data_IF_021355794740
#
_entry.id   IF_021355794740
#
_cell.length_a   1.000
_cell.length_b   1.000
_cell.length_c   1.000
_cell.angle_alpha   90.00
_cell.angle_beta   90.00
_cell.angle_gamma   90.00
#
_symmetry.space_group_name_H-M   'P 1'
#
loop_
_entity.id
_entity.type
_entity.pdbx_description
1 polymer ?
#
# COMPACT_ATOMS: atom_id res chain seq x y z
N UNK A 1 -8.69 0.20 -8.08
CA UNK A 1 -7.95 -0.71 -7.09
C UNK A 1 -7.88 -1.80 -6.96
N UNK A 2 -7.25 -2.76 -6.81
CA UNK A 2 -7.74 -4.65 -6.72
C UNK A 2 -7.63 -4.60 -4.99
N UNK A 3 -7.99 -5.62 -4.82
CA UNK A 3 -8.34 -6.18 -3.12
C UNK A 3 -7.65 -7.34 -3.23
N UNK A 4 -7.16 -7.43 -1.75
CA UNK A 4 -6.60 -9.27 -1.86
C UNK A 4 -7.77 -9.65 -1.04
N UNK A 5 -7.41 -11.08 -1.39
CA UNK A 5 -8.51 -11.93 -0.98
C UNK A 5 -8.42 -11.62 1.13
N UNK A 6 -9.59 -12.16 1.65
CA UNK A 6 -9.28 -11.96 3.14
C UNK A 6 -8.51 -12.43 3.96
N UNK A 7 -7.98 -13.88 3.19
CA UNK A 7 -6.87 -14.51 4.15
C UNK A 7 -5.42 -13.84 3.96
N UNK A 8 -5.10 -13.15 2.86
CA UNK A 8 -4.29 -12.70 2.24
C UNK A 8 -3.79 -11.28 2.39
N UNK A 9 -5.11 -10.43 3.33
CA UNK A 9 -5.29 -9.31 3.62
C UNK A 9 -3.70 -8.59 4.47
N UNK A 10 -2.46 -7.88 4.56
CA UNK A 10 -1.83 -7.32 5.30
C UNK A 10 -2.48 -7.39 6.44
N UNK A 11 -1.47 -8.07 7.43
CA UNK A 11 -1.88 -7.77 9.05
C UNK A 11 -1.55 -7.30 9.72
N UNK A 12 -1.23 -6.45 10.72
CA UNK A 12 -0.36 -5.64 11.18
C UNK A 12 -0.26 -6.23 12.68
N UNK A 13 0.10 -5.79 13.36
CA UNK A 13 0.86 -6.25 14.59
C UNK A 13 -0.51 -6.13 16.04
N UNK A 14 -1.29 -4.89 15.92
CA UNK A 14 -2.46 -4.43 16.51
C UNK A 14 -3.66 -5.49 16.04
N UNK A 15 -3.68 -6.48 14.82
CA UNK A 15 -4.43 -7.31 14.77
C UNK A 15 -5.58 -6.57 13.24
N UNK A 16 -5.12 -4.63 13.27
CA UNK A 16 -5.81 -4.12 11.87
C UNK A 16 -5.35 -5.04 10.44
N UNK A 17 -6.37 -4.68 9.69
CA UNK A 17 -5.90 -5.11 8.58
C UNK A 17 -5.93 -4.16 7.26
N UNK A 18 -5.14 -4.17 6.32
CA UNK A 18 -5.22 -3.12 4.97
C UNK A 18 -5.53 -4.57 3.78
N UNK A 19 -6.70 -4.37 2.75
CA UNK A 19 -6.81 -5.02 2.05
C UNK A 19 -6.06 -4.63 0.47
N UNK A 20 -5.72 -3.52 0.41
CA UNK A 20 -5.02 -2.61 -0.89
C UNK A 20 -4.12 -2.08 -0.49
N UNK A 21 -3.82 -1.35 -1.54
CA UNK A 21 -2.40 -0.29 -1.64
C UNK A 21 -3.24 0.93 -0.40
N UNK A 22 -4.41 1.62 -0.92
CA UNK A 22 -4.78 2.47 -0.34
C UNK A 22 -5.00 2.47 1.25
N UNK A 23 -5.46 1.04 2.02
CA UNK A 23 -5.51 1.15 2.90
C UNK A 23 -4.42 1.38 3.95
N UNK A 24 -3.55 0.50 3.25
CA UNK A 24 -1.99 0.59 3.28
C UNK A 24 -1.63 1.66 3.64
N UNK A 25 -1.17 2.78 2.92
CA UNK A 25 -1.21 3.97 3.25
C UNK A 25 -1.49 4.93 3.89
N UNK A 26 -3.17 4.89 4.17
CA UNK A 26 -3.62 5.37 5.40
C UNK A 26 -3.33 4.59 6.56
N UNK A 27 -2.81 3.77 6.72
CA UNK A 27 -2.07 2.91 8.30
C UNK A 27 -0.88 3.57 8.31
N UNK A 28 -0.10 3.69 6.73
CA UNK A 28 1.43 4.58 7.20
C UNK A 28 0.85 5.63 7.77
N UNK A 29 0.49 6.41 7.19
CA UNK A 29 0.32 7.94 7.58
C UNK A 29 0.27 8.44 9.48
N UNK A 30 -0.16 7.33 10.23
CA UNK A 30 -0.20 7.49 11.47
C UNK A 30 0.52 6.59 12.01
N UNK A 31 1.28 5.84 11.44
CA UNK A 31 2.36 4.88 12.02
C UNK A 31 3.43 5.13 12.43
N UNK A 32 3.96 4.78 13.98
CA UNK A 32 5.09 5.33 14.20
C UNK A 32 6.28 4.85 13.54
N UNK A 33 7.83 5.27 13.64
CA UNK A 33 8.54 4.69 12.90
C UNK A 33 9.19 3.08 13.84
N UNK A 34 8.85 3.11 15.35
CA UNK A 34 9.25 1.80 15.48
C UNK A 34 8.45 0.86 15.33
N UNK A 35 7.48 1.35 14.98
CA UNK A 35 6.06 -0.18 14.62
C UNK A 35 6.38 -0.11 12.83
N UNK A 36 6.71 0.76 12.07
CA UNK A 36 7.45 0.18 10.43
C UNK A 36 8.33 -0.74 10.68
N UNK A 37 10.04 -0.38 11.46
CA UNK A 37 10.61 -0.70 11.46
C UNK A 37 10.53 -3.08 11.40
N UNK A 38 9.43 -3.10 12.19
CA UNK A 38 9.31 -4.41 12.17
C UNK A 38 8.42 -5.40 11.18
N UNK A 39 8.16 -4.00 10.46
CA UNK A 39 7.98 -4.80 8.64
C UNK A 39 9.16 -4.44 7.74
N UNK A 40 9.76 -3.30 7.78
CA UNK A 40 10.68 -2.78 6.63
C UNK A 40 12.24 -2.52 7.65
N UNK A 41 12.89 -3.03 7.55
CA UNK A 41 14.49 -2.87 7.58
C UNK A 41 15.70 -3.24 6.55
N UNK A 42 17.02 -3.48 6.57
CA UNK A 42 17.33 -3.41 5.91
C UNK A 42 18.09 -5.16 5.30
N UNK A 43 17.50 -5.83 5.61
CA UNK A 43 16.87 -7.28 5.35
C UNK A 43 15.71 -7.36 4.59
N UNK A 44 14.91 -6.62 5.18
CA UNK A 44 13.18 -7.06 3.95
C UNK A 44 12.02 -5.73 4.28
N UNK A 45 11.47 -5.79 3.16
CA UNK A 45 9.99 -4.90 3.26
C UNK A 45 8.95 -5.88 3.03
N UNK A 46 8.28 -5.85 4.32
CA UNK A 46 7.19 -6.98 3.67
C UNK A 46 5.64 -6.18 3.14
N UNK A 47 5.81 -4.77 2.76
CA UNK A 47 4.88 -4.62 1.74
C UNK A 47 5.35 -4.84 0.81
N UNK A 48 6.17 -4.54 0.73
CA UNK A 48 6.79 -4.79 -1.16
C UNK A 48 6.66 -6.35 -1.02
N UNK A 49 6.68 -6.84 -0.39
CA UNK A 49 6.44 -8.56 -0.74
C UNK A 49 4.90 -8.89 -0.80
N UNK A 50 4.17 -8.40 0.24
CA UNK A 50 2.96 -8.32 -0.31
C UNK A 50 1.85 -7.44 -1.15
N UNK A 51 2.95 -6.45 -1.36
CA UNK A 51 2.14 -5.71 -2.99
C UNK A 51 2.91 -6.55 -3.94
N UNK A 52 3.91 -7.15 -4.37
CA UNK A 52 4.00 -8.29 -5.11
C UNK A 52 3.31 -9.67 -5.28
N UNK A 53 3.33 -10.57 -4.03
CA UNK A 53 3.04 -11.58 -4.51
C UNK A 53 1.08 -11.78 -3.95
N UNK A 54 0.65 -10.70 -3.63
CA UNK A 54 -0.88 -10.76 -3.45
C UNK A 54 -1.33 -9.58 -4.03
N UNK A 55 -0.82 -8.51 -4.68
CA UNK A 55 -1.59 -7.46 -5.52
C UNK A 55 -1.07 -7.34 -6.92
N UNK A 56 0.04 -8.52 -7.04
CA UNK A 56 0.65 -8.06 -8.36
C UNK A 56 0.99 -6.97 -8.90
N UNK A 57 1.90 -6.08 -8.31
CA UNK A 57 2.17 -4.72 -8.81
C UNK A 57 3.40 -4.82 -8.33
N UNK A 58 4.30 -5.97 -9.23
CA UNK A 58 5.65 -5.77 -9.08
C UNK A 58 6.98 -4.33 -9.20
N UNK A 59 6.16 -3.35 -10.10
CA UNK A 59 6.97 -2.49 -10.30
C UNK A 59 7.18 -1.24 -8.75
N UNK A 60 5.85 -1.56 -8.42
CA UNK A 60 5.46 -0.48 -7.30
C UNK A 60 6.09 -1.09 -6.16
N UNK A 61 6.36 -2.63 -6.15
CA UNK A 61 6.91 -3.29 -5.16
C UNK A 61 8.56 -3.20 -5.24
N UNK A 62 9.17 -3.33 -5.99
CA UNK A 62 10.98 -2.76 -6.88
C UNK A 62 11.05 -1.73 -6.31
N UNK A 63 9.86 -0.83 -6.28
CA UNK A 63 10.22 0.56 -6.30
C UNK A 63 10.50 0.71 -4.26
N UNK A 64 9.67 -0.28 -3.74
CA UNK A 64 9.65 -0.21 -2.05
C UNK A 64 10.04 -0.85 -1.71
N UNK A 65 11.01 -1.86 -2.25
CA UNK A 65 12.15 -2.46 -1.62
C UNK A 65 13.43 -1.78 -1.40
N UNK A 66 13.68 -0.21 -2.12
CA UNK A 66 14.55 0.31 -2.18
C UNK A 66 14.44 1.17 -0.78
N UNK A 67 13.32 0.95 -0.53
CA UNK A 67 13.05 2.29 0.42
C UNK A 67 12.97 1.50 2.18
N UNK A 68 13.91 2.30 3.16
CA UNK A 68 14.18 1.64 4.58
C UNK A 68 13.82 2.72 5.34
N UNK A 69 12.62 3.61 5.05
CA UNK A 69 12.06 4.70 5.85
C UNK A 69 10.60 4.89 5.92
N UNK A 70 10.11 5.56 6.33
CA UNK A 70 8.52 5.46 6.18
C UNK A 70 8.10 6.57 5.77
N UNK A 71 8.70 7.63 5.32
CA UNK A 71 8.22 9.05 5.05
C UNK A 71 8.37 8.99 3.39
N UNK A 72 9.85 8.09 2.75
CA UNK A 72 10.03 7.76 1.35
C UNK A 72 9.16 6.97 1.40
N UNK A 73 8.70 5.29 2.40
CA UNK A 73 7.50 4.77 1.71
C UNK A 73 6.28 5.72 1.40
N UNK A 74 5.57 6.16 2.26
CA UNK A 74 4.18 6.63 2.12
C UNK A 74 4.39 7.90 0.94
N UNK A 75 5.31 8.31 0.46
CA UNK A 75 5.87 9.55 -0.61
C UNK A 75 5.51 8.00 -2.15
N UNK A 76 6.29 7.39 -1.85
CA UNK A 76 6.01 5.98 -3.05
C UNK A 76 4.79 5.60 -3.01
N UNK A 77 3.63 5.22 -2.32
CA UNK A 77 2.32 4.87 -2.19
C UNK A 77 1.55 6.19 -2.53
N UNK A 78 1.59 7.22 -2.22
CA UNK A 78 0.80 8.29 -2.30
C UNK A 78 1.42 8.80 -3.97
N UNK A 79 2.08 8.51 -4.71
CA UNK A 79 2.44 8.85 -5.81
C UNK A 79 1.72 7.47 -6.87
N UNK A 80 1.87 6.60 -6.02
CA UNK A 80 1.00 5.36 -6.91
C UNK A 80 -0.80 5.84 -7.08
N UNK A 81 -1.45 6.23 -5.68
CA UNK A 81 -2.50 6.28 -5.84
C UNK A 81 -3.14 7.93 -6.59
N UNK A 82 -2.13 8.76 -6.59
CA UNK A 82 -2.47 9.56 -7.35
C UNK A 82 -2.50 10.09 -8.95
N UNK A 83 -3.71 9.73 -9.17
CA UNK A 83 -4.51 9.87 -10.70
C UNK A 83 -3.25 10.84 -11.76
N UNK A 84 -2.74 10.62 -12.63
CA UNK A 84 -1.71 10.90 -13.81
C UNK A 84 -1.89 12.57 -13.53
N UNK A 85 -2.61 12.94 -14.10
CA UNK A 85 -3.68 14.06 -14.31
C UNK A 85 -3.20 15.55 -13.72
N UNK A 86 -2.58 15.77 -12.31
CA UNK A 86 -2.15 16.97 -11.14
C UNK A 86 -0.58 17.13 -11.92
N UNK A 87 0.03 16.93 -12.53
CA UNK A 87 0.98 17.41 -13.00
C UNK A 87 0.91 18.05 -13.97
N UNK A 88 -0.08 18.11 -15.17
CA UNK A 88 0.13 19.42 -15.70
C UNK A 88 -0.27 20.89 -15.55
N UNK A 89 -1.19 20.66 -14.66
CA UNK A 89 -1.61 22.41 -13.79
C UNK A 89 -0.76 22.90 -13.20
N UNK A 90 0.39 22.70 -12.36
CA UNK A 90 1.08 23.03 -11.84
C UNK A 90 2.44 23.59 -12.81
N UNK A 91 3.06 22.90 -14.15
CA UNK A 91 3.63 23.84 -14.92
C UNK A 91 3.09 24.59 -15.70
N UNK A 92 1.87 25.23 -15.81
CA UNK A 92 1.50 26.29 -16.53
C UNK A 92 1.40 27.18 -16.00
N UNK A 93 1.20 27.20 -14.47
CA UNK A 93 0.89 28.78 -13.40
C UNK A 93 2.68 29.21 -13.59
N UNK A 94 3.59 28.27 -13.75
CA UNK A 94 5.02 29.32 -14.33
C UNK A 94 5.30 30.19 -15.31
N UNK A 95 4.16 30.13 -16.34
CA UNK A 95 4.23 30.31 -17.44
C UNK A 95 3.77 32.24 -17.27
N UNK A 96 2.42 31.95 -16.66
CA UNK A 96 1.65 33.10 -16.25
C UNK A 96 1.94 34.66 -16.19
N UNK A 97 3.17 34.77 -15.94
CA UNK A 97 4.05 35.56 -15.63
C UNK A 97 3.88 36.72 -17.33
N UNK A 98 3.78 36.40 -18.12
CA UNK A 98 3.95 36.91 -19.79
C UNK A 98 1.85 37.32 -20.28
N UNK A 99 1.24 38.03 -19.26
CA UNK A 99 0.30 38.35 -19.61
C UNK A 99 -0.71 39.47 -18.95
N UNK A 100 1.02 40.10 -18.89
CA UNK A 100 0.02 41.65 -17.98
C UNK A 100 -0.72 42.83 -18.76
N UNK A 101 -0.64 42.60 -20.01
CA UNK A 101 -1.58 43.90 -20.75
C UNK A 101 -3.09 43.37 -21.16
N UNK A 102 -3.40 42.62 -20.58
CA UNK A 102 -5.25 42.41 -21.45
C UNK A 102 -6.23 42.37 -20.29
N UNK A 103 -5.74 42.66 -19.11
CA UNK A 103 -6.99 42.68 -18.36
C UNK A 103 -7.09 44.41 -18.26
N UNK A 104 -6.97 45.32 -18.83
CA UNK A 104 -7.27 46.38 -18.60
C UNK A 104 -8.54 46.50 -19.80
N UNK A 105 -8.25 45.81 -20.77
CA UNK A 105 -9.15 46.06 -22.08
C UNK A 105 -10.74 44.91 -21.81
N UNK A 106 -11.02 44.08 -20.73
CA UNK A 106 -12.48 43.34 -20.24
C UNK A 106 -13.30 44.12 -19.43
N UNK A 107 -12.66 45.43 -18.96
CA UNK A 107 -13.12 45.75 -17.86
C UNK A 107 -13.97 47.50 -18.31
N UNK A 108 -13.76 47.65 -19.57
CA UNK A 108 -14.90 48.48 -20.28
C UNK A 108 -16.00 48.04 -20.89
N UNK A 109 -16.52 46.98 -21.05
CA UNK A 109 -17.56 46.50 -22.15
C UNK A 109 -18.81 45.45 -21.81
N UNK A 110 -18.54 45.43 -20.00
CA UNK A 110 -19.88 44.82 -19.04
C UNK A 110 -20.02 45.31 -17.78
N UNK A 111 -20.52 46.85 -18.15
CA UNK A 111 -21.56 47.49 -17.13
C UNK A 111 -22.81 47.92 -18.32
N UNK A 112 -24.12 47.23 -17.84
CA UNK A 112 -25.27 47.89 -18.19
C UNK A 112 -26.00 46.67 -18.99
N UNK A 113 -27.13 46.44 -17.83
CA UNK A 113 -28.75 45.90 -18.24
C UNK A 113 -28.51 44.53 -17.33
N UNK A 114 -30.21 44.86 -16.60
CA UNK A 114 -31.05 44.01 -15.92
C UNK A 114 -31.51 42.80 -15.42
N UNK A 115 -31.69 41.71 -15.38
CA UNK A 115 -33.25 41.12 -15.33
C UNK A 115 -33.32 39.85 -15.22
N UNK A 116 -33.88 39.24 -14.00
CA UNK A 116 -34.76 38.41 -13.35
C UNK A 116 -35.27 37.26 -14.20
N UNK A 117 -35.50 36.19 -13.63
CA UNK A 117 -36.39 34.96 -13.71
C UNK A 117 -35.63 33.60 -13.64
N UNK A 118 -35.90 32.84 -12.67
CA UNK A 118 -36.38 31.66 -12.11
C UNK A 118 -36.41 30.52 -12.72
N UNK A 119 -35.54 29.64 -11.28
CA UNK A 119 -36.15 28.49 -10.93
C UNK A 119 -36.27 27.34 -11.93
N UNK A 120 -35.90 25.99 -10.96
CA UNK A 120 -36.24 24.99 -11.11
C UNK A 120 -36.09 23.44 -12.53
N UNK A 121 -35.05 23.10 -12.22
CA UNK A 121 -34.61 21.18 -12.28
C UNK A 121 -33.62 21.06 -11.73
N UNK A 122 -33.40 19.90 -10.26
CA UNK A 122 -33.54 18.66 -9.87
C UNK A 122 -32.88 17.92 -11.19
N UNK A 123 -32.18 17.03 -10.55
CA UNK A 123 -31.84 16.16 -9.52
C UNK A 123 -31.28 14.95 -9.99
N UNK A 124 -30.52 14.71 -8.66
CA UNK A 124 -29.55 13.20 -8.14
C UNK A 124 -27.66 14.00 -8.36
N UNK A 125 -27.49 13.52 -7.17
CA UNK A 125 -27.43 12.66 -6.75
C UNK A 125 -26.75 13.27 -5.15
N UNK A 126 -27.38 12.34 -4.01
CA UNK A 126 -27.33 12.89 -2.59
C UNK A 126 -26.29 11.43 -2.31
N UNK A 127 -24.85 12.34 -1.67
CA UNK A 127 -24.76 12.59 -0.10
C UNK A 127 -24.90 11.19 1.00
N UNK A 128 -24.16 10.61 1.56
CA UNK A 128 -23.99 10.36 3.24
C UNK A 128 -22.41 9.75 3.70
N UNK A 129 -21.59 11.03 4.03
CA UNK A 129 -21.80 11.05 5.88
C UNK A 129 -21.15 9.78 6.48
N UNK A 130 -19.86 10.74 6.77
CA UNK A 130 -19.31 10.25 8.65
C UNK A 130 -18.64 11.25 9.08
N UNK A 131 -19.67 11.85 10.13
CA UNK A 131 -19.17 13.12 10.84
C UNK A 131 -18.92 12.05 12.50
N UNK A 132 -17.96 12.90 13.28
CA UNK A 132 -17.75 12.69 14.91
C UNK A 132 -18.19 13.93 15.29
N UNK A 133 -18.77 13.44 16.86
CA UNK A 133 -19.08 13.50 18.14
C UNK A 133 -19.51 12.99 19.26
N UNK A 134 -18.24 13.15 19.94
CA UNK A 134 -18.55 13.08 21.52
C UNK A 134 -20.10 13.67 22.30
N UNK A 135 -20.72 12.81 23.18
CA UNK A 135 -21.10 13.65 24.00
C UNK A 135 -21.91 13.13 24.99
N UNK A 136 -21.74 12.08 26.42
CA UNK A 136 -22.74 12.46 27.53
C UNK A 136 -23.66 12.07 27.83
N UNK A 137 -24.21 10.79 28.73
CA UNK A 137 -24.70 10.39 30.22
C UNK A 137 -26.28 9.66 30.46
N UNK A 138 -26.21 8.69 30.93
CA UNK A 138 -26.35 8.01 31.93
C UNK A 138 -28.08 7.64 31.65
N UNK A 139 -28.57 6.35 31.97
CA UNK A 139 -29.36 5.63 33.19
C UNK A 139 -29.38 4.23 32.89
N UNK A 140 -29.41 3.79 33.90
CA UNK A 140 -29.51 2.28 34.41
C UNK A 140 -29.86 1.21 33.85
N UNK A 141 -29.32 0.21 33.66
CA UNK A 141 -30.49 -1.22 34.45
C UNK A 141 -29.38 -2.71 34.25
N UNK A 142 -29.16 -2.80 35.03
CA UNK A 142 -28.91 -4.33 35.54
C UNK A 142 -28.31 -5.54 34.86
N UNK A 143 -27.15 -6.05 35.43
CA UNK A 143 -26.75 -7.45 35.19
C UNK A 143 -27.33 -8.54 34.65
N UNK A 144 -26.60 -9.60 33.87
CA UNK A 144 -26.78 -10.48 33.85
C UNK A 144 -25.66 -11.45 33.18
N UNK A 145 -24.44 -12.14 34.04
CA UNK A 145 -23.12 -12.80 33.83
C UNK A 145 -23.06 -13.62 33.03
N UNK A 146 -23.34 -13.92 31.85
CA UNK A 146 -22.26 -15.53 30.95
C UNK A 146 -20.84 -15.04 30.94
N UNK A 147 -20.65 -16.17 31.70
CA UNK A 147 -19.20 -16.54 31.63
C UNK A 147 -18.83 -17.14 30.01
N UNK A 148 -17.96 -16.72 29.39
CA UNK A 148 -17.43 -17.36 27.97
C UNK A 148 -16.06 -17.41 28.11
N UNK A 149 -15.52 -18.68 28.11
CA UNK A 149 -14.06 -18.86 28.39
C UNK A 149 -13.17 -17.81 27.50
N UNK A 150 -12.19 -17.83 27.91
CA UNK A 150 -10.82 -17.80 27.19
C UNK A 150 -9.89 -18.88 26.38
N UNK A 151 -10.48 -18.51 25.04
CA UNK A 151 -8.98 -19.55 23.91
C UNK A 151 -7.86 -19.02 23.47
N UNK A 152 -7.16 -18.80 24.36
CA UNK A 152 -5.62 -18.48 23.66
C UNK A 152 -5.51 -19.18 22.42
N UNK A 153 -5.67 -18.39 21.82
CA UNK A 153 -5.39 -18.28 20.55
C UNK A 153 -3.51 -18.37 20.47
N UNK A 154 -2.80 -19.39 20.52
CA UNK A 154 -1.62 -19.05 20.40
C UNK A 154 -1.55 -18.80 18.98
N UNK A 155 -0.48 -17.38 19.20
CA UNK A 155 -0.04 -16.61 17.91
C UNK A 155 0.89 -17.68 17.28
N UNK A 156 0.74 -18.37 16.60
CA UNK A 156 1.79 -19.18 15.27
C UNK A 156 2.11 -17.66 14.66
N UNK A 157 3.33 -17.25 14.71
CA UNK A 157 4.29 -16.60 13.70
C UNK A 157 4.31 -16.99 12.41
N UNK A 158 4.18 -15.77 11.54
CA UNK A 158 3.96 -16.04 10.14
C UNK A 158 5.00 -15.88 9.43
N UNK A 159 5.77 -17.20 10.16
CA UNK A 159 6.94 -17.51 9.80
C UNK A 159 7.46 -18.60 8.48
N UNK A 160 6.05 -18.88 8.17
CA UNK A 160 5.73 -20.61 7.91
C UNK A 160 6.41 -20.78 6.27
N UNK A 161 6.01 -19.03 5.20
CA UNK A 161 6.09 -19.54 4.10
C UNK A 161 7.38 -19.07 3.36
N UNK A 162 8.23 -18.26 3.84
CA UNK A 162 9.62 -17.60 2.69
C UNK A 162 10.59 -18.75 3.66
N UNK A 163 10.66 -19.79 4.17
CA UNK A 163 12.00 -20.63 4.72
C UNK A 163 11.65 -22.01 4.14
N UNK A 164 10.71 -22.38 3.88
CA UNK A 164 10.54 -23.94 4.12
C UNK A 164 10.99 -24.35 2.81
N UNK A 165 10.44 -23.62 1.47
CA UNK A 165 10.98 -24.15 0.36
C UNK A 165 12.23 -23.71 -0.51
N UNK A 166 12.80 -22.99 -0.26
CA UNK A 166 13.92 -22.56 -0.48
C UNK A 166 15.62 -23.99 -0.48
N UNK A 167 15.19 -24.29 0.83
CA UNK A 167 16.22 -25.31 1.37
C UNK A 167 16.28 -26.81 0.28
N UNK A 168 14.77 -27.14 -0.35
CA UNK A 168 15.06 -27.90 -1.06
C UNK A 168 15.66 -27.56 -2.37
N UNK A 169 15.40 -26.36 -3.09
CA UNK A 169 16.10 -26.55 -4.06
C UNK A 169 17.44 -25.76 -4.03
N UNK A 170 18.11 -25.33 -3.09
CA UNK A 170 19.58 -25.29 -2.54
C UNK A 170 20.32 -26.90 -2.81
N UNK A 171 19.17 -27.74 -2.02
CA UNK A 171 19.95 -29.12 -1.94
C UNK A 171 20.16 -29.90 -3.42
N UNK A 172 18.73 -29.43 -4.27
CA UNK A 172 19.04 -30.09 -6.03
C UNK A 172 20.16 -29.51 -6.45
N UNK A 173 20.43 -27.77 -6.42
CA UNK A 173 21.78 -27.40 -6.88
C UNK A 173 22.81 -28.05 -6.50
N UNK A 174 22.85 -27.91 -5.34
CA UNK A 174 24.20 -29.36 -4.50
C UNK A 174 24.42 -29.98 -4.90
N UNK A 175 23.26 -30.60 -4.85
CA UNK A 175 23.52 -32.36 -5.20
C UNK A 175 23.87 -32.57 -6.82
N UNK A 176 23.53 -31.54 -7.61
CA UNK A 176 23.96 -31.42 -9.17
C UNK A 176 25.00 -31.36 -9.27
N UNK A 177 26.10 -30.44 -8.53
CA UNK A 177 27.13 -30.35 -8.78
C UNK A 177 27.80 -31.61 -8.22
N UNK A 178 27.79 -31.93 -6.77
CA UNK A 178 28.62 -32.79 -6.62
C UNK A 178 28.34 -34.37 -7.29
N UNK A 179 27.09 -34.31 -8.06
CA UNK A 179 27.23 -35.60 -9.12
C UNK A 179 27.88 -35.41 -10.29
N UNK A 180 27.70 -34.08 -11.11
CA UNK A 180 28.53 -33.64 -12.09
C UNK A 180 30.34 -33.96 -11.98
N UNK A 181 30.62 -33.53 -10.69
CA UNK A 181 31.78 -33.69 -9.99
C UNK A 181 32.61 -35.08 -9.82
N UNK A 182 31.29 -36.08 -9.12
CA UNK A 182 31.87 -37.23 -9.82
C UNK A 182 31.69 -38.07 -10.79
N UNK A 183 31.22 -38.02 -11.81
CA UNK A 183 30.81 -38.03 -12.89
C UNK A 183 32.35 -37.55 -13.85
N UNK A 184 32.04 -36.43 -13.67
CA UNK A 184 33.64 -35.88 -14.21
C UNK A 184 35.08 -36.11 -14.04
N UNK A 185 35.21 -36.71 -12.27
CA UNK A 185 36.23 -37.46 -12.06
C UNK A 185 36.31 -38.95 -12.50
N UNK A 186 34.93 -39.63 -12.55
CA UNK A 186 34.74 -41.11 -13.75
C UNK A 186 35.57 -41.01 -15.10
N UNK A 187 34.98 -39.78 -15.59
CA UNK A 187 35.50 -39.58 -17.04
C UNK A 187 37.23 -39.65 -17.34
N UNK A 188 37.35 -38.57 -16.17
CA UNK A 188 38.68 -37.76 -16.08
C UNK A 188 39.43 -39.74 -15.72
N UNK A 189 39.43 -40.25 -14.78
CA UNK A 189 39.89 -41.82 -14.84
C UNK A 189 40.05 -42.43 -15.61
N UNK A 190 39.00 -42.61 -16.55
CA UNK A 190 38.57 -43.25 -17.53
C UNK A 190 39.84 -43.30 -18.70
N UNK A 191 39.57 -41.55 -18.95
CA UNK A 191 40.55 -40.93 -19.92
C UNK A 191 41.85 -41.31 -19.55
N UNK A 192 42.09 -41.00 -18.73
CA UNK A 192 43.74 -40.76 -18.32
C UNK A 192 44.43 -42.15 -17.37
N UNK A 193 43.45 -42.79 -16.90
CA UNK A 193 44.14 -44.21 -16.63
C UNK A 193 43.66 -45.14 -17.53
N UNK A 194 43.36 -45.13 -18.36
CA UNK A 194 43.16 -46.76 -19.21
C UNK A 194 44.21 -46.09 -20.10
#
# INVERSE_FOLDING_TARGET
MNNAPYEQEFVFHNGSRAKNIFELSVFLENMPDNEFRSFVNEQKNDFANWIEYVLEEKDLAIKLRATINIHETRNILKKFIEPPEKKSIIAVESEKKIIQPFESMIKKTVSVHDNKVEQLQHESYHSEHYKQGHHDSIEDHKEEHHHEQGKEHKKEPFKKFITEDMSSLVWLILYGLIIGLIVLLLIYKFVYKG
#
